data_IF_565221855034
#
_entry.id   IF_565221855034
#
_cell.length_a   1.000
_cell.length_b   1.000
_cell.length_c   1.000
_cell.angle_alpha   90.00
_cell.angle_beta   90.00
_cell.angle_gamma   90.00
#
_symmetry.space_group_name_H-M   'P 1'
#
loop_
_entity.id
_entity.type
_entity.pdbx_description
1 polymer ?
#
# COMPACT_ATOMS: atom_id res chain seq x y z
N UNK A 1 51.73 15.33 -24.91
CA UNK A 1 50.34 16.30 -24.55
C UNK A 1 49.07 15.92 -25.33
N UNK A 2 48.99 14.71 -26.18
CA UNK A 2 47.54 14.20 -26.54
C UNK A 2 46.98 13.26 -26.25
N UNK A 3 47.45 12.17 -25.55
CA UNK A 3 46.98 11.05 -24.51
C UNK A 3 46.66 11.53 -23.20
N UNK A 4 47.03 12.60 -22.59
CA UNK A 4 46.31 13.40 -21.32
C UNK A 4 44.64 13.56 -21.10
N UNK A 5 44.80 14.22 -23.05
CA UNK A 5 42.97 14.56 -22.91
C UNK A 5 42.28 13.24 -23.55
N UNK A 6 43.02 12.16 -23.59
CA UNK A 6 42.10 10.85 -23.90
C UNK A 6 41.30 10.47 -22.52
N UNK A 7 42.43 10.21 -21.84
CA UNK A 7 42.19 9.67 -20.49
C UNK A 7 41.14 10.35 -19.56
N UNK A 8 40.83 11.82 -19.39
CA UNK A 8 40.12 12.55 -19.12
C UNK A 8 38.68 12.72 -19.62
N UNK A 9 38.28 12.73 -20.93
CA UNK A 9 37.56 11.97 -22.03
C UNK A 9 36.58 10.58 -20.85
N UNK A 10 37.75 9.38 -20.78
CA UNK A 10 36.87 8.58 -20.66
C UNK A 10 36.56 8.05 -19.35
N UNK A 11 36.96 9.76 -18.51
CA UNK A 11 36.73 9.37 -16.77
C UNK A 11 35.43 10.07 -16.52
N UNK A 12 34.64 11.01 -17.90
CA UNK A 12 33.24 11.39 -17.67
C UNK A 12 32.18 10.27 -17.85
N UNK A 13 32.65 9.35 -18.36
CA UNK A 13 31.62 7.92 -18.25
C UNK A 13 31.09 7.11 -17.76
N UNK A 14 31.93 7.36 -16.45
CA UNK A 14 31.66 6.44 -15.27
C UNK A 14 30.95 7.49 -14.29
N UNK A 15 30.26 8.68 -14.59
CA UNK A 15 29.38 9.52 -13.76
C UNK A 15 27.74 9.45 -14.31
N UNK A 16 27.75 8.61 -15.68
CA UNK A 16 26.46 8.14 -15.94
C UNK A 16 25.98 6.97 -15.22
N UNK A 17 26.11 6.92 -13.65
CA UNK A 17 25.32 6.15 -12.98
C UNK A 17 24.60 7.06 -12.34
N UNK A 18 23.36 6.84 -13.23
CA UNK A 18 21.97 7.62 -11.78
C UNK A 18 21.52 6.19 -10.88
N UNK A 19 22.76 5.93 -9.82
CA UNK A 19 21.98 5.60 -8.92
C UNK A 19 20.61 5.99 -8.19
N UNK A 20 19.42 5.34 -8.16
CA UNK A 20 18.55 5.65 -7.87
C UNK A 20 18.71 5.25 -6.17
N UNK A 21 18.47 6.94 -5.70
CA UNK A 21 18.83 6.80 -4.29
C UNK A 21 17.75 5.87 -4.01
N UNK A 22 18.88 5.35 -2.92
CA UNK A 22 17.66 4.18 -2.26
C UNK A 22 17.24 5.22 -1.30
N UNK A 23 16.17 5.77 -1.63
CA UNK A 23 14.95 5.81 -0.28
C UNK A 23 14.67 4.61 0.36
N UNK A 24 15.44 5.41 1.34
CA UNK A 24 16.06 4.20 3.05
C UNK A 24 14.48 3.24 3.02
N UNK A 25 14.70 1.78 3.20
CA UNK A 25 14.05 0.74 3.54
C UNK A 25 13.42 1.15 4.70
N UNK A 26 12.86 2.14 5.21
CA UNK A 26 12.48 2.61 6.82
C UNK A 26 11.25 3.01 6.61
N UNK A 27 10.80 3.60 5.75
CA UNK A 27 8.90 4.40 5.31
C UNK A 27 8.33 3.03 4.37
N UNK A 28 9.28 3.33 3.17
CA UNK A 28 8.35 2.24 2.72
C UNK A 28 7.89 0.77 2.83
N UNK A 29 7.82 0.19 3.75
CA UNK A 29 8.45 -1.37 4.72
C UNK A 29 7.68 -1.23 5.87
N UNK A 30 6.62 -0.29 5.82
CA UNK A 30 5.62 -0.21 7.68
C UNK A 30 4.28 -1.26 6.68
N UNK A 31 3.94 -1.64 7.82
CA UNK A 31 2.58 -2.24 7.73
C UNK A 31 1.81 -1.03 7.70
N UNK A 32 1.24 0.13 8.18
CA UNK A 32 0.47 1.13 7.79
C UNK A 32 0.91 1.71 6.35
N UNK A 33 2.02 1.73 5.91
CA UNK A 33 2.19 2.63 4.25
C UNK A 33 1.79 1.64 3.02
N UNK A 34 2.11 -0.25 3.66
CA UNK A 34 1.84 -0.78 2.48
C UNK A 34 -0.05 -1.23 2.67
N UNK A 35 -0.36 -0.54 3.93
CA UNK A 35 -2.06 -0.78 3.77
C UNK A 35 -2.69 0.30 3.07
N UNK A 36 -1.87 1.14 3.67
CA UNK A 36 -2.15 2.47 2.83
C UNK A 36 -1.97 2.68 1.39
N UNK A 37 -0.91 2.14 0.75
CA UNK A 37 -0.34 1.96 -1.23
C UNK A 37 -1.59 1.22 -1.51
N UNK A 38 -1.87 -0.06 -0.53
CA UNK A 38 -3.06 -1.18 -1.19
C UNK A 38 -4.14 -0.22 -1.16
N UNK A 39 -4.77 0.10 -0.34
CA UNK A 39 -6.15 0.97 -0.52
C UNK A 39 -6.30 1.69 -1.21
N UNK A 40 -5.37 2.79 -1.60
CA UNK A 40 -4.92 3.77 -2.41
C UNK A 40 -4.91 3.39 -4.09
N UNK A 41 -4.29 2.34 -4.24
CA UNK A 41 -4.25 1.72 -5.38
C UNK A 41 -6.03 1.13 -5.98
N UNK A 42 -6.60 0.84 -4.96
CA UNK A 42 -8.13 0.49 -4.98
C UNK A 42 -9.37 1.61 -5.28
N UNK A 43 -8.82 2.43 -4.16
CA UNK A 43 -10.36 3.57 -4.30
C UNK A 43 -9.96 4.73 -5.54
N UNK A 44 -8.71 4.94 -5.60
CA UNK A 44 -8.32 6.30 -6.27
C UNK A 44 -7.09 5.83 -7.48
N UNK A 45 -6.44 5.10 -7.63
CA UNK A 45 -5.93 4.65 -8.64
C UNK A 45 -6.87 3.47 -9.76
N UNK A 46 -8.08 2.65 -8.85
CA UNK A 46 -8.76 1.68 -9.70
C UNK A 46 -7.84 0.88 -10.23
N UNK A 47 -7.15 0.50 -9.90
CA UNK A 47 -5.73 -0.80 -10.04
C UNK A 47 -6.12 -1.60 -9.44
N UNK A 48 -6.57 -2.74 -9.76
CA UNK A 48 -6.20 -4.14 -8.91
C UNK A 48 -4.96 -4.58 -9.07
N UNK A 49 -4.30 -4.81 -9.93
CA UNK A 49 -3.02 -5.47 -9.71
C UNK A 49 -2.18 -4.87 -8.98
N UNK A 50 -2.09 -3.88 -9.19
CA UNK A 50 -1.02 -2.58 -8.36
C UNK A 50 -1.54 -2.99 -6.62
N UNK A 51 -2.82 -3.31 -6.39
CA UNK A 51 -3.09 -3.73 -4.69
C UNK A 51 -3.17 -5.15 -4.76
N UNK A 52 -3.13 -6.10 -5.71
CA UNK A 52 -2.82 -7.17 -5.63
C UNK A 52 -0.93 -7.96 -5.06
N UNK A 53 -0.31 -6.56 -5.94
CA UNK A 53 1.24 -6.49 -4.92
C UNK A 53 1.03 -6.64 -3.65
N UNK A 54 0.07 -5.83 -3.17
CA UNK A 54 0.49 -5.59 -1.22
C UNK A 54 -0.24 -6.89 -0.66
N UNK A 55 -0.74 -8.04 -1.26
CA UNK A 55 -1.65 -8.54 -0.86
C UNK A 55 -1.25 -10.33 -0.54
N UNK A 56 -1.29 -10.45 0.10
CA UNK A 56 -1.03 -12.36 0.21
C UNK A 56 -1.40 -12.61 -0.59
N UNK A 57 -0.27 -14.03 -1.29
CA UNK A 57 -0.83 -14.64 -2.44
C UNK A 57 -2.25 -14.91 -2.32
N UNK A 58 -3.20 -15.39 -1.39
CA UNK A 58 -4.12 -16.21 -1.12
C UNK A 58 -5.02 -15.12 -1.80
N UNK A 59 -5.20 -13.80 -0.83
CA UNK A 59 -5.75 -12.57 -1.19
C UNK A 59 -5.98 -11.79 -2.29
N UNK A 60 -4.82 -11.82 -3.00
CA UNK A 60 -4.79 -11.73 -4.52
C UNK A 60 -5.33 -12.73 -5.35
N UNK A 61 -5.39 -13.85 -5.13
CA UNK A 61 -5.84 -14.37 -6.07
C UNK A 61 -7.47 -14.54 -5.84
N UNK A 62 -7.97 -14.22 -4.67
CA UNK A 62 -9.20 -13.69 -4.41
C UNK A 62 -9.92 -12.30 -5.12
N UNK A 63 -8.72 -11.28 -5.01
CA UNK A 63 -9.25 -10.01 -5.62
C UNK A 63 -8.73 -10.66 -7.35
N UNK A 64 -8.23 -10.82 -7.98
CA UNK A 64 -8.12 -11.32 -9.26
C UNK A 64 -9.56 -11.89 -9.76
N UNK A 65 -10.50 -12.86 -9.20
CA UNK A 65 -11.60 -13.52 -9.83
C UNK A 65 -12.75 -12.68 -9.34
N UNK A 66 -12.49 -11.36 -8.90
CA UNK A 66 -13.29 -10.26 -9.25
C UNK A 66 -13.07 -9.05 -10.77
N UNK A 67 -12.37 -9.45 -11.35
CA UNK A 67 -12.04 -8.79 -12.12
C UNK A 67 -11.04 -7.77 -12.39
N UNK A 68 -11.74 -6.68 -11.45
CA UNK A 68 -11.86 -5.15 -11.18
C UNK A 68 -11.62 -4.70 -9.71
N UNK A 69 -10.97 -3.30 -9.38
CA UNK A 69 -10.80 -3.43 -8.24
C UNK A 69 -12.15 -2.74 -6.86
N UNK A 70 -13.22 -2.09 -8.32
CA UNK A 70 -14.61 -1.81 -8.38
C UNK A 70 -15.52 -2.80 -7.94
N UNK A 71 -14.90 -3.85 -8.62
CA UNK A 71 -15.82 -5.33 -8.63
C UNK A 71 -15.71 -5.96 -6.65
N UNK A 72 -14.28 -5.83 -6.65
CA UNK A 72 -13.45 -6.39 -5.67
C UNK A 72 -14.04 -5.72 -4.71
N UNK A 73 -13.98 -4.50 -4.33
CA UNK A 73 -14.35 -3.06 -3.40
C UNK A 73 -15.55 -3.36 -2.65
N UNK A 74 -16.87 -3.67 -4.40
CA UNK A 74 -17.78 -3.71 -3.77
C UNK A 74 -18.69 -4.92 -3.12
N UNK A 75 -18.06 -5.48 -3.81
CA UNK A 75 -18.30 -6.91 -3.21
C UNK A 75 -17.80 -7.53 -2.03
N UNK A 76 -16.55 -7.38 -1.90
CA UNK A 76 -15.57 -8.12 -0.66
C UNK A 76 -15.87 -7.67 0.24
N UNK A 77 -14.96 -6.41 0.15
CA UNK A 77 -14.97 -5.17 1.10
C UNK A 77 -16.22 -4.24 1.45
N UNK A 78 -17.22 -4.32 0.62
CA UNK A 78 -18.47 -3.96 0.62
C UNK A 78 -18.34 -2.20 1.35
N UNK A 79 -17.15 -1.35 0.87
CA UNK A 79 -16.73 -0.17 0.84
C UNK A 79 -17.24 0.38 -0.75
N UNK A 80 -17.93 1.45 -1.20
CA UNK A 80 -17.88 2.19 -2.15
C UNK A 80 -17.94 3.40 -2.23
N UNK A 81 -16.77 4.00 -2.79
CA UNK A 81 -16.71 5.27 -2.86
C UNK A 81 -16.05 5.95 -4.50
N UNK A 82 -16.12 7.37 -4.44
CA UNK A 82 -16.13 7.58 -6.17
C UNK A 82 -14.44 7.83 -5.86
N UNK A 83 -14.13 8.86 -4.59
CA UNK A 83 -12.49 9.16 -4.18
C UNK A 83 -12.61 8.89 -2.45
N UNK A 84 -11.41 8.87 -1.98
CA UNK A 84 -10.96 8.65 -0.58
C UNK A 84 -9.74 9.10 -0.25
N UNK A 85 -9.95 9.66 0.94
CA UNK A 85 -8.96 9.98 2.05
C UNK A 85 -8.42 8.73 2.45
N UNK A 86 -7.28 8.10 2.69
CA UNK A 86 -7.15 7.24 3.53
C UNK A 86 -6.24 7.83 5.10
N UNK A 87 -7.04 7.50 6.26
CA UNK A 87 -6.04 7.66 7.33
C UNK A 87 -6.11 6.76 8.38
N UNK A 88 -4.72 6.65 8.41
CA UNK A 88 -4.14 5.87 9.84
C UNK A 88 -4.75 6.15 10.97
N UNK A 89 -5.22 5.24 11.89
CA UNK A 89 -5.39 5.38 12.52
C UNK A 89 -4.58 4.67 13.91
N UNK A 90 -3.57 6.11 14.52
CA UNK A 90 -2.44 6.20 15.18
C UNK A 90 -2.21 6.06 16.71
N UNK A 91 -3.80 5.43 17.58
CA UNK A 91 -4.30 5.60 18.84
C UNK A 91 -2.81 4.14 18.82
N UNK A 92 -2.63 4.55 20.60
CA UNK A 92 -1.55 3.76 21.29
C UNK A 92 -1.50 2.30 21.12
N UNK A 93 -2.64 1.38 20.84
CA UNK A 93 -3.66 0.37 20.66
C UNK A 93 -2.78 0.05 19.21
N UNK A 94 -3.29 0.75 17.94
CA UNK A 94 -3.10 0.32 16.70
C UNK A 94 -1.18 -0.59 16.24
N UNK A 95 -1.04 0.99 17.39
CA UNK A 95 0.58 0.92 17.30
C UNK A 95 1.21 -0.59 17.79
N UNK A 96 0.23 -1.18 18.95
CA UNK A 96 1.01 -1.91 19.94
C UNK A 96 0.72 -3.23 18.66
N UNK A 97 -0.17 -3.58 17.94
CA UNK A 97 -0.70 -4.54 17.09
C UNK A 97 0.20 -5.29 16.33
N UNK A 98 1.45 -4.93 16.26
CA UNK A 98 2.32 -5.01 15.53
C UNK A 98 3.09 -6.28 16.65
N UNK A 99 3.17 -7.63 16.17
CA UNK A 99 4.13 -8.80 16.98
C UNK A 99 4.77 -9.78 15.98
N UNK A 100 5.79 -9.77 15.81
CA UNK A 100 6.91 -10.48 14.96
C UNK A 100 6.18 -10.40 13.35
N UNK A 101 6.01 -11.44 13.15
CA UNK A 101 5.63 -11.43 11.40
C UNK A 101 4.21 -10.94 11.49
N UNK A 102 2.94 -10.31 12.19
CA UNK A 102 1.65 -10.10 12.09
C UNK A 102 2.11 -8.45 12.49
N UNK A 103 0.76 -7.96 11.99
CA UNK A 103 0.46 -6.45 12.46
C UNK A 103 -1.11 -6.17 12.11
N UNK A 104 -2.21 -5.88 12.85
CA UNK A 104 -2.74 -5.24 12.83
C UNK A 104 -3.38 -3.66 12.53
N UNK A 105 -3.92 -3.28 12.01
CA UNK A 105 -4.00 -1.65 12.08
C UNK A 105 -5.64 -1.17 11.52
N UNK A 106 -5.94 -0.23 12.50
CA UNK A 106 -7.15 0.49 11.97
C UNK A 106 -7.11 2.05 11.32
N UNK A 107 -8.02 1.93 9.89
CA UNK A 107 -8.32 2.74 8.89
C UNK A 107 -9.63 3.57 8.65
N UNK A 108 -9.39 4.69 8.68
CA UNK A 108 -10.61 5.51 8.44
C UNK A 108 -10.72 5.84 7.18
N UNK A 109 -11.66 5.42 6.61
CA UNK A 109 -12.00 6.13 5.39
C UNK A 109 -12.61 7.22 4.50
N UNK A 110 -12.66 8.51 4.46
CA UNK A 110 -13.51 9.70 3.97
C UNK A 110 -13.66 9.62 3.01
N UNK A 111 -14.75 9.38 2.43
CA UNK A 111 -14.75 9.62 0.86
C UNK A 111 -16.69 10.40 0.34
N UNK A 112 -16.53 10.97 -0.95
CA UNK A 112 -17.87 11.06 -1.72
C UNK A 112 -18.57 9.48 -2.06
N UNK A 113 -19.67 9.66 -2.30
CA UNK A 113 -20.45 8.60 -2.62
C UNK A 113 -21.68 9.09 -3.26
N UNK A 114 -22.10 9.40 -4.41
CA UNK A 114 -23.14 9.88 -5.19
C UNK A 114 -23.58 11.31 -4.34
N UNK A 115 -22.57 12.21 -4.39
CA UNK A 115 -22.77 13.82 -3.70
C UNK A 115 -22.55 13.69 -2.28
N UNK A 116 -23.03 12.44 -1.53
CA UNK A 116 -22.78 12.82 -0.05
C UNK A 116 -21.42 12.44 0.66
N UNK A 117 -21.00 12.83 1.70
CA UNK A 117 -20.03 12.26 2.12
C UNK A 117 -19.96 10.79 3.25
N UNK A 118 -19.72 9.92 3.11
CA UNK A 118 -19.39 8.52 4.42
C UNK A 118 -17.74 8.41 4.35
N UNK A 119 -18.35 8.07 5.66
CA UNK A 119 -17.03 7.67 6.39
C UNK A 119 -16.91 6.13 6.54
N UNK A 120 -16.20 5.37 6.52
CA UNK A 120 -15.57 4.23 7.27
C UNK A 120 -14.84 3.86 7.36
N UNK A 121 -14.77 2.49 8.44
CA UNK A 121 -13.57 2.47 8.83
C UNK A 121 -13.12 0.79 9.03
N UNK A 122 -11.92 0.17 8.83
CA UNK A 122 -11.27 -0.98 8.60
C UNK A 122 -10.33 -1.37 9.21
N UNK A 123 -10.75 -2.41 10.03
CA UNK A 123 -9.17 -3.49 10.64
C UNK A 123 -8.19 -4.40 9.82
N UNK A 124 -7.09 -3.78 9.44
CA UNK A 124 -6.57 -4.34 8.17
C UNK A 124 -5.60 -5.51 8.88
N UNK A 125 -5.64 -6.26 8.71
CA UNK A 125 -4.47 -7.58 9.19
C UNK A 125 -3.14 -7.61 8.14
N UNK A 126 -1.82 -7.64 8.42
CA UNK A 126 -0.89 -7.61 7.44
C UNK A 126 -0.08 -8.54 7.95
N UNK A 127 0.47 -9.34 7.46
CA UNK A 127 1.68 -10.52 7.75
C UNK A 127 2.72 -10.16 6.70
N UNK A 128 4.04 -9.78 7.60
CA UNK A 128 5.44 -10.05 7.12
C UNK A 128 5.75 -11.36 6.36
N UNK A 129 6.68 -11.32 5.26
CA UNK A 129 7.27 -12.38 3.92
C UNK A 129 7.94 -12.15 3.97
N UNK A 130 8.99 -12.91 4.05
CA UNK A 130 10.65 -12.53 3.92
C UNK A 130 11.24 -10.87 3.62
N UNK A 131 10.60 -10.02 5.14
CA UNK A 131 10.91 -8.55 5.51
C UNK A 131 9.80 -8.01 4.62
N UNK A 132 9.00 -8.41 3.61
CA UNK A 132 8.03 -7.35 3.22
C UNK A 132 6.76 -7.71 3.79
N UNK A 133 5.66 -6.69 3.83
CA UNK A 133 4.50 -6.80 4.26
C UNK A 133 3.15 -6.72 3.24
N UNK A 134 2.48 -7.76 3.54
CA UNK A 134 1.16 -8.03 2.70
C UNK A 134 0.01 -8.07 3.61
N UNK A 135 -1.38 -7.24 3.06
CA UNK A 135 -2.69 -7.31 3.59
C UNK A 135 -3.04 -8.48 3.48
N UNK A 136 -3.83 -9.40 4.17
CA UNK A 136 -4.06 -10.44 4.84
C UNK A 136 -5.51 -10.80 4.67
N UNK A 137 -6.02 -9.98 5.54
CA UNK A 137 -7.48 -9.87 5.81
C UNK A 137 -7.56 -8.44 6.04
N UNK A 138 -8.96 -8.06 5.17
CA UNK A 138 -9.90 -7.23 5.71
C UNK A 138 -10.83 -7.52 6.72
N UNK A 139 -10.83 -6.55 7.63
CA UNK A 139 -12.22 -6.63 8.62
C UNK A 139 -12.92 -5.48 9.06
N UNK A 140 -14.38 -5.77 8.83
CA UNK A 140 -15.77 -4.89 9.15
C UNK A 140 -15.06 -4.04 10.08
N UNK A 141 -15.46 -2.62 10.19
CA UNK A 141 -15.51 -1.59 11.37
C UNK A 141 -15.32 -2.62 12.64
N UNK A 142 -14.11 -2.16 13.79
CA UNK A 142 -14.20 -2.96 14.84
C UNK A 142 -14.70 -2.30 15.88
N UNK A 143 -15.80 -1.25 16.14
CA UNK A 143 -16.42 -0.15 16.66
C UNK A 143 -17.55 -0.89 16.29
N UNK A 144 -18.02 -0.71 15.56
CA UNK A 144 -19.98 -1.08 15.15
C UNK A 144 -20.39 -2.20 15.91
N UNK A 145 -20.66 -1.59 16.79
CA UNK A 145 -21.89 -2.86 17.28
C UNK A 145 -23.47 -3.34 17.14
#
# INVERSE_FOLDING_TARGET
MKYLTVIFACFTLLLAGCGKDNKGTGESSTPGYTATTYFDSLYNQNNLEMAAKHATPRLARVMRSYGTAKQFTRNLVNMQFDQVTIELDMTNQSLREQYGDSAKINMVFTGMLRGEQVDDMRSVQLLRKKGKWYVDKINPDPFAR
#
